data_IF_727362055728
#
_entry.id   IF_727362055728
#
_cell.length_a   1.000
_cell.length_b   1.000
_cell.length_c   1.000
_cell.angle_alpha   90.00
_cell.angle_beta   90.00
_cell.angle_gamma   90.00
#
_symmetry.space_group_name_H-M   'P 1'
#
loop_
_entity.id
_entity.type
_entity.pdbx_description
1 polymer ?
#
# COMPACT_ATOMS: atom_id res chain seq x y z
N UNK A 1 30.26 -12.97 1.46
CA UNK A 1 29.30 -12.38 2.33
C UNK A 1 27.86 -12.01 1.83
N UNK A 2 27.06 -13.17 2.62
CA UNK A 2 25.66 -13.77 2.10
C UNK A 2 25.11 -12.97 1.88
N UNK A 3 24.20 -12.06 0.88
CA UNK A 3 23.90 -11.37 0.41
C UNK A 3 22.11 -11.82 0.31
N UNK A 4 21.68 -11.92 1.72
CA UNK A 4 20.38 -12.22 1.77
C UNK A 4 19.08 -11.56 1.46
N UNK A 5 18.89 -11.09 0.02
CA UNK A 5 17.78 -10.77 -0.31
C UNK A 5 16.65 -11.29 0.37
N UNK A 6 16.09 -10.94 1.99
CA UNK A 6 15.21 -11.50 2.45
C UNK A 6 13.82 -11.00 1.48
N UNK A 7 12.47 -11.55 1.41
CA UNK A 7 11.31 -11.66 1.14
C UNK A 7 10.82 -10.50 2.06
N UNK A 8 9.95 -9.66 1.79
CA UNK A 8 9.08 -8.66 3.02
C UNK A 8 7.66 -9.79 3.14
N UNK A 9 7.73 -10.85 4.52
CA UNK A 9 6.91 -11.12 4.95
C UNK A 9 5.53 -10.82 5.06
N UNK A 10 4.76 -11.16 5.08
CA UNK A 10 3.41 -10.55 5.56
C UNK A 10 3.34 -9.91 7.14
N UNK A 11 2.85 -8.82 7.43
CA UNK A 11 2.27 -8.56 8.42
C UNK A 11 1.15 -9.31 8.51
N UNK A 12 0.89 -9.84 10.26
CA UNK A 12 0.42 -10.79 10.61
C UNK A 12 -0.29 -10.17 12.08
N UNK A 13 -1.62 -9.12 12.27
CA UNK A 13 -2.18 -9.01 13.37
C UNK A 13 -3.70 -9.60 13.42
N UNK A 14 -4.21 -9.61 14.87
CA UNK A 14 -5.85 -9.73 15.24
C UNK A 14 -6.76 -9.17 14.48
N UNK A 15 -6.70 -8.41 13.41
CA UNK A 15 -7.41 -8.08 12.75
C UNK A 15 -7.51 -8.76 11.31
N UNK A 16 -6.44 -9.11 10.81
CA UNK A 16 -6.08 -10.59 9.47
C UNK A 16 -7.57 -11.06 9.55
N UNK A 17 -7.70 -11.93 10.44
CA UNK A 17 -9.06 -12.63 10.18
C UNK A 17 -10.07 -12.24 10.09
N UNK A 18 -10.26 -11.14 10.44
CA UNK A 18 -11.78 -9.97 10.52
C UNK A 18 -11.65 -9.78 8.77
N UNK A 19 -10.82 -9.36 8.23
CA UNK A 19 -10.28 -9.21 7.03
C UNK A 19 -10.41 -10.09 5.64
N UNK A 20 -11.08 -11.36 6.44
CA UNK A 20 -10.59 -12.50 5.12
C UNK A 20 -9.53 -13.34 5.26
N UNK A 21 -8.98 -12.89 6.19
CA UNK A 21 -8.04 -14.40 6.41
C UNK A 21 -7.01 -14.46 5.65
N UNK A 22 -6.54 -13.83 4.49
CA UNK A 22 -5.18 -13.69 3.69
C UNK A 22 -5.27 -12.30 3.24
N UNK A 23 -3.51 -12.37 2.90
CA UNK A 23 -2.87 -11.05 2.43
C UNK A 23 -2.14 -11.19 0.73
N UNK A 24 -2.44 -10.34 0.18
CA UNK A 24 -1.65 -10.11 -1.09
C UNK A 24 -0.67 -8.66 -0.94
N UNK A 25 -0.11 -8.68 -1.59
CA UNK A 25 1.09 -7.69 -2.62
C UNK A 25 0.07 -6.98 -3.31
N UNK A 26 0.22 -5.59 -3.45
CA UNK A 26 -0.50 -4.63 -4.67
C UNK A 26 0.56 -3.77 -4.76
N UNK A 27 1.16 -3.45 -5.91
CA UNK A 27 1.75 -2.26 -6.94
C UNK A 27 0.55 -1.50 -6.78
N UNK A 28 0.62 -0.21 -5.78
CA UNK A 28 -0.10 0.71 -6.34
C UNK A 28 0.20 2.11 -7.17
N UNK A 29 -0.43 2.29 -8.11
CA UNK A 29 0.07 3.50 -9.59
C UNK A 29 -0.96 4.79 -9.41
N UNK A 30 -0.64 5.61 -9.62
CA UNK A 30 -1.68 7.12 -9.83
C UNK A 30 -2.32 6.38 -11.09
N UNK A 31 -3.43 6.82 -10.93
CA UNK A 31 -4.53 6.70 -12.42
C UNK A 31 -4.31 7.40 -13.60
N UNK A 32 -4.27 8.97 -13.11
CA UNK A 32 -3.98 9.91 -14.04
C UNK A 32 -2.55 9.63 -15.01
N UNK A 33 -1.87 8.96 -14.41
CA UNK A 33 -0.22 9.49 -15.10
C UNK A 33 0.85 8.22 -15.19
N UNK A 34 -0.01 6.98 -14.58
CA UNK A 34 0.31 5.74 -14.47
C UNK A 34 2.06 5.48 -13.61
N UNK A 35 2.41 6.52 -13.04
CA UNK A 35 3.35 6.14 -11.97
C UNK A 35 3.23 5.57 -10.59
N UNK A 36 4.41 4.97 -10.72
CA UNK A 36 3.93 3.92 -9.21
C UNK A 36 4.30 4.44 -8.32
N UNK A 37 3.20 4.40 -7.35
CA UNK A 37 3.36 5.03 -6.09
C UNK A 37 3.84 4.02 -4.83
N UNK A 38 3.76 3.10 -4.68
CA UNK A 38 4.14 2.51 -3.46
C UNK A 38 3.60 0.78 -3.60
N UNK A 39 4.37 -0.10 -2.75
CA UNK A 39 3.54 -1.81 -2.83
C UNK A 39 3.06 -1.41 -1.59
N UNK A 40 1.67 -2.01 -1.53
CA UNK A 40 0.94 -2.09 -0.19
C UNK A 40 0.56 -3.50 0.11
N UNK A 41 0.60 -4.24 1.36
CA UNK A 41 -0.65 -5.27 1.72
C UNK A 41 -1.97 -4.95 2.21
N UNK A 42 -2.66 -5.72 1.03
CA UNK A 42 -3.80 -6.04 1.19
C UNK A 42 -4.69 -6.69 1.81
N UNK A 43 -4.94 -7.16 3.07
CA UNK A 43 -5.91 -7.74 3.95
C UNK A 43 -7.21 -8.70 2.97
N UNK A 44 -7.43 -9.68 2.67
CA UNK A 44 -8.76 -10.45 1.76
C UNK A 44 -9.43 -9.40 0.28
N UNK A 45 -10.62 -9.54 1.15
CA UNK A 45 -11.18 -8.81 -0.22
C UNK A 45 -11.86 -7.57 -0.40
N UNK A 46 -12.49 -7.39 -1.77
CA UNK A 46 -13.09 -5.93 -2.00
C UNK A 46 -12.57 -5.02 -2.37
N UNK A 47 -12.99 -4.02 -2.38
CA UNK A 47 -12.31 -2.59 -2.82
C UNK A 47 -11.08 -2.15 -2.05
N UNK A 48 -10.12 -1.18 -2.79
CA UNK A 48 -8.81 -0.46 -1.93
C UNK A 48 -9.63 0.97 -1.47
N UNK A 49 -10.28 0.85 -0.49
CA UNK A 49 -10.97 2.12 0.23
C UNK A 49 -9.52 3.08 0.77
N UNK A 50 -8.81 2.15 1.41
CA UNK A 50 -7.55 2.36 2.62
C UNK A 50 -6.32 2.40 2.47
N UNK A 51 -5.28 3.25 2.83
CA UNK A 51 -3.89 2.42 2.58
C UNK A 51 -3.27 2.87 4.13
N UNK A 52 -3.13 1.71 5.10
CA UNK A 52 -2.78 1.79 5.98
C UNK A 52 -1.34 2.08 6.37
N UNK A 53 -0.73 2.59 6.92
CA UNK A 53 0.49 3.30 7.06
C UNK A 53 1.58 2.11 7.05
N UNK A 54 1.41 1.33 8.49
CA UNK A 54 2.13 -0.08 7.98
C UNK A 54 1.76 -0.87 7.76
N UNK A 55 1.04 -0.59 6.78
CA UNK A 55 1.23 -1.63 5.48
C UNK A 55 1.66 -0.87 4.29
N UNK A 56 2.10 -0.43 4.19
CA UNK A 56 2.94 0.35 3.20
C UNK A 56 4.17 -0.30 3.07
N UNK A 57 4.61 -1.04 1.98
CA UNK A 57 6.15 -1.53 2.03
C UNK A 57 7.01 -0.81 1.81
N UNK A 58 6.91 -0.09 0.62
CA UNK A 58 7.88 0.52 -0.09
C UNK A 58 6.95 2.12 -0.67
N UNK A 59 7.55 3.09 -0.81
CA UNK A 59 8.49 3.79 0.15
C UNK A 59 7.76 3.99 1.30
N UNK A 60 8.76 3.60 2.65
CA UNK A 60 8.65 4.40 3.66
C UNK A 60 7.69 5.50 3.41
N UNK A 61 6.41 5.63 3.84
CA UNK A 61 5.98 7.06 4.23
C UNK A 61 6.02 7.48 5.44
N UNK A 62 6.76 8.38 5.50
CA UNK A 62 6.34 9.31 6.66
C UNK A 62 5.10 10.25 6.23
N UNK A 63 4.24 10.28 7.31
CA UNK A 63 2.77 10.50 7.41
C UNK A 63 2.42 12.18 7.31
N UNK A 64 2.51 12.48 5.53
CA UNK A 64 1.63 13.64 5.14
C UNK A 64 0.19 13.51 5.13
N UNK A 65 -0.36 15.26 5.86
CA UNK A 65 -1.43 15.26 5.45
C UNK A 65 -2.24 14.69 4.23
N UNK A 66 -1.96 14.76 2.86
CA UNK A 66 -2.35 14.09 2.12
C UNK A 66 -1.25 13.27 1.30
N UNK A 67 -2.01 12.24 0.38
CA UNK A 67 -1.45 11.21 -0.30
C UNK A 67 -0.99 11.75 -1.77
N UNK A 68 -0.16 11.95 -2.24
CA UNK A 68 0.07 12.88 -3.50
C UNK A 68 0.79 12.15 -4.43
N UNK A 69 0.18 12.31 -6.18
CA UNK A 69 1.31 11.72 -7.12
C UNK A 69 2.81 12.43 -7.26
N UNK A 70 4.14 12.15 -7.18
CA UNK A 70 4.79 12.81 -7.10
C UNK A 70 5.13 13.40 -8.75
N UNK A 71 5.16 12.87 -9.96
CA UNK A 71 4.74 12.85 -11.00
C UNK A 71 3.91 13.97 -11.32
N UNK A 72 2.52 13.78 -11.15
CA UNK A 72 2.03 14.40 -11.76
C UNK A 72 0.37 15.58 -10.56
N UNK A 73 1.13 15.98 -9.29
CA UNK A 73 0.64 16.08 -8.15
C UNK A 73 -0.44 15.95 -8.16
N UNK A 74 -1.34 15.14 -8.77
CA UNK A 74 -2.65 14.22 -8.63
C UNK A 74 -2.92 14.41 -7.10
N UNK A 75 -3.84 14.59 -6.28
CA UNK A 75 -4.22 14.82 -4.65
C UNK A 75 -5.31 13.07 -4.74
N UNK A 76 -4.55 12.34 -4.21
CA UNK A 76 -4.94 10.81 -4.33
C UNK A 76 -5.87 10.51 -2.70
N UNK A 77 -5.44 11.05 -2.02
CA UNK A 77 -6.46 10.66 -0.27
C UNK A 77 -5.80 11.50 0.46
N UNK A 78 -6.55 11.46 1.59
CA UNK A 78 -6.47 12.51 2.90
C UNK A 78 -5.76 11.54 4.05
N UNK A 79 -4.82 11.94 4.88
CA UNK A 79 -5.08 11.09 6.37
C UNK A 79 -5.83 10.98 6.93
N UNK A 80 -6.37 9.75 7.72
CA UNK A 80 -7.35 10.24 8.76
C UNK A 80 -7.01 8.97 9.47
N UNK A 81 -7.42 8.26 10.77
CA UNK A 81 -7.74 7.49 11.70
C UNK A 81 -8.71 7.04 11.27
N UNK A 82 -8.76 5.46 10.95
CA UNK A 82 -9.70 4.91 11.20
C UNK A 82 -9.96 4.07 12.49
N UNK A 83 -11.51 4.86 13.04
CA UNK A 83 -12.33 4.60 14.42
C UNK A 83 -12.05 3.22 14.35
N UNK A 84 -12.44 2.44 14.01
CA UNK A 84 -12.70 0.89 14.13
C UNK A 84 -11.81 0.03 14.92
N UNK A 85 -10.24 0.75 14.69
CA UNK A 85 -9.17 -0.17 14.70
C UNK A 85 -8.11 0.96 15.39
N UNK A 86 -8.52 1.95 15.54
CA UNK A 86 -7.78 3.15 15.57
C UNK A 86 -6.60 3.50 15.05
N UNK A 87 -6.24 3.05 13.97
CA UNK A 87 -5.19 3.25 13.15
C UNK A 87 -5.04 3.70 12.06
N UNK A 88 -4.08 4.49 11.69
CA UNK A 88 -3.39 5.66 10.74
C UNK A 88 -3.46 5.19 9.57
N UNK A 89 -3.94 5.56 8.45
CA UNK A 89 -4.24 5.23 7.11
C UNK A 89 -4.44 6.76 6.13
N UNK A 90 -4.22 6.39 4.89
CA UNK A 90 -4.97 7.81 3.84
C UNK A 90 -6.28 6.75 3.54
N UNK A 91 -7.45 7.86 3.45
CA UNK A 91 -8.49 7.43 2.38
C UNK A 91 -8.30 7.60 1.27
N UNK A 92 -8.56 6.81 0.10
CA UNK A 92 -8.14 7.11 -0.72
C UNK A 92 -9.81 7.92 -1.84
N UNK A 93 -9.16 9.05 -2.55
CA UNK A 93 -10.57 9.33 -3.57
C UNK A 93 -10.79 8.46 -4.39
N UNK A 94 -12.07 8.57 -4.97
CA UNK A 94 -12.24 6.92 -5.89
C UNK A 94 -12.00 7.52 -6.77
N UNK A 95 -11.43 6.26 -8.03
CA UNK A 95 -11.02 6.29 -9.15
C UNK A 95 -9.11 7.36 -9.21
N UNK A 96 -8.79 7.17 -8.16
CA UNK A 96 -7.21 8.27 -7.93
C UNK A 96 -6.08 7.02 -8.43
N UNK A 97 -6.40 5.72 -8.00
CA UNK A 97 -5.37 5.06 -8.22
C UNK A 97 -5.87 4.05 -8.77
N UNK A 98 -4.96 2.96 -9.08
CA UNK A 98 -5.06 1.72 -9.55
C UNK A 98 -3.86 0.67 -8.93
N UNK A 99 -4.56 -0.96 -9.54
CA UNK A 99 -3.75 -1.98 -7.95
C UNK A 99 -3.39 -3.16 -9.65
N UNK A 100 -2.50 -3.44 -9.25
CA UNK A 100 -1.49 -4.81 -9.15
C UNK A 100 -1.12 -5.75 -8.85
N UNK A 101 -2.09 -6.96 -8.71
CA UNK A 101 -1.27 -7.88 -7.94
C UNK A 101 -0.02 -8.31 -8.35
N UNK A 102 0.76 -8.50 -7.31
CA UNK A 102 1.89 -9.37 -7.69
C UNK A 102 2.18 -10.76 -6.99
N UNK A 103 2.39 -11.81 -7.68
CA UNK A 103 2.41 -13.11 -7.08
C UNK A 103 3.04 -13.54 -5.73
N UNK A 104 2.78 -14.24 -5.16
CA UNK A 104 3.76 -14.51 -3.46
C UNK A 104 5.01 -14.51 -3.59
N UNK A 105 5.53 -15.14 -5.58
CA UNK A 105 6.83 -15.99 -5.52
C UNK A 105 7.87 -14.86 -6.18
N UNK A 106 7.05 -13.37 -6.64
CA UNK A 106 7.90 -12.57 -7.06
C UNK A 106 8.30 -11.43 -5.98
N UNK A 107 9.34 -11.80 -5.63
CA UNK A 107 10.05 -10.68 -4.62
C UNK A 107 9.19 -9.02 -5.11
N UNK A 108 8.52 -8.23 -4.48
CA UNK A 108 8.49 -6.98 -5.62
C UNK A 108 10.19 -6.12 -5.23
N UNK A 109 10.77 -5.88 -6.57
CA UNK A 109 12.31 -5.27 -6.41
C UNK A 109 11.51 -3.82 -6.20
N UNK A 110 11.83 -3.50 -4.97
CA UNK A 110 12.03 -2.10 -4.59
C UNK A 110 12.95 -1.63 -5.56
N UNK A 111 12.79 -1.03 -6.61
CA UNK A 111 13.52 -0.38 -7.83
C UNK A 111 13.56 1.47 -6.32
N UNK A 112 14.64 1.05 -5.92
CA UNK A 112 14.94 2.83 -5.30
C UNK A 112 15.66 3.55 -6.23
N UNK A 113 14.42 4.08 -7.54
CA UNK A 113 14.58 5.32 -8.54
C UNK A 113 13.72 6.66 -7.51
N UNK A 114 13.84 6.92 -6.96
CA UNK A 114 13.40 8.08 -5.94
C UNK A 114 13.33 9.80 -7.44
#
# INVERSE_FOLDING_TARGET
MSNIKQRPKFKDDKFKKSRGGYSRWLLIYCEKCNAQLLIYQKDGPGILKRLYYDRILAPLVRSGKTLVCKKCKAILGVSVIYKKEKRPAYRLFVGTVKKKLISSQRTPRITSNF
#
